data_IF_498919842322
#
_entry.id   IF_498919842322
#
_cell.length_a   1.000
_cell.length_b   1.000
_cell.length_c   1.000
_cell.angle_alpha   90.00
_cell.angle_beta   90.00
_cell.angle_gamma   90.00
#
_symmetry.space_group_name_H-M   'P 1'
#
loop_
_entity.id
_entity.type
_entity.pdbx_description
1 polymer ?
#
# COMPACT_ATOMS: atom_id res chain seq x y z
N UNK A 1 -13.47 -8.68 6.60
CA UNK A 1 -12.21 -9.01 5.95
C UNK A 1 -11.22 -7.81 5.80
N UNK A 2 -9.96 -7.21 5.37
CA UNK A 2 -9.14 -6.43 5.43
C UNK A 2 -8.49 -6.80 4.05
N UNK A 3 -8.23 -5.54 3.47
CA UNK A 3 -6.92 -5.86 1.94
C UNK A 3 -5.48 -5.10 1.85
N UNK A 4 -4.79 -4.97 1.66
CA UNK A 4 -3.41 -4.37 1.69
C UNK A 4 -2.51 -4.16 0.72
N UNK A 5 -2.60 -3.42 0.38
CA UNK A 5 -1.39 -2.78 -1.14
C UNK A 5 0.14 -2.18 -0.46
N UNK A 6 0.81 -2.02 -1.75
CA UNK A 6 2.09 -1.35 -1.40
C UNK A 6 1.90 0.00 -1.60
N UNK A 7 2.67 1.11 -1.63
CA UNK A 7 2.10 2.49 -1.60
C UNK A 7 3.05 2.64 -3.26
N UNK A 8 2.69 3.86 -3.69
CA UNK A 8 3.31 4.29 -4.95
C UNK A 8 4.27 5.43 -4.81
N UNK A 9 5.77 4.80 -5.63
CA UNK A 9 6.74 6.17 -5.75
C UNK A 9 6.02 7.40 -5.81
N UNK A 10 5.07 8.33 -7.11
CA UNK A 10 4.68 8.80 -7.81
C UNK A 10 3.62 9.10 -6.52
N UNK A 11 3.70 10.24 -5.92
CA UNK A 11 3.07 11.08 -5.41
C UNK A 11 2.01 12.21 -6.17
N UNK A 12 0.95 12.49 -5.69
CA UNK A 12 0.46 13.94 -5.97
C UNK A 12 -0.44 14.45 -4.64
N UNK A 13 -0.40 15.86 -4.11
CA UNK A 13 -1.25 16.49 -3.22
C UNK A 13 -2.12 17.39 -3.60
N UNK A 14 -2.32 17.63 -4.66
CA UNK A 14 -3.50 18.74 -5.31
C UNK A 14 -4.62 17.84 -5.76
N UNK A 15 -5.06 16.79 -4.84
CA UNK A 15 -6.55 16.23 -5.25
C UNK A 15 -6.79 16.58 -4.02
N UNK A 16 -8.35 17.89 -3.81
CA UNK A 16 -9.17 18.24 -3.11
C UNK A 16 -10.27 17.11 -3.26
N UNK A 17 -10.95 16.25 -2.46
CA UNK A 17 -12.05 15.63 -2.15
C UNK A 17 -12.99 15.99 -1.03
N UNK A 18 -14.13 15.62 -1.25
CA UNK A 18 -15.48 15.77 -0.08
C UNK A 18 -15.58 14.12 0.23
N UNK A 19 -15.19 12.99 -0.31
CA UNK A 19 -15.63 11.50 -0.02
C UNK A 19 -14.94 10.85 1.43
N UNK A 20 -14.20 12.13 1.51
CA UNK A 20 -12.72 11.33 2.93
C UNK A 20 -12.46 12.69 3.68
N UNK A 21 -12.98 12.66 5.10
CA UNK A 21 -12.74 13.85 5.97
C UNK A 21 -11.22 12.83 6.30
N UNK A 22 -10.13 14.07 6.08
CA UNK A 22 -8.36 13.84 6.28
C UNK A 22 -8.61 13.14 7.82
N UNK A 23 -7.77 12.49 8.16
CA UNK A 23 -7.25 11.61 9.52
C UNK A 23 -6.18 11.68 9.45
N UNK A 24 -5.70 11.75 10.49
CA UNK A 24 -3.80 11.92 11.17
C UNK A 24 -3.91 10.16 11.09
N UNK A 25 -2.87 9.47 10.26
CA UNK A 25 -2.34 8.62 10.42
C UNK A 25 -1.71 7.63 11.95
N UNK A 26 -2.34 6.60 12.39
CA UNK A 26 -1.98 5.89 13.14
C UNK A 26 -0.62 6.29 14.02
N UNK A 27 0.31 5.77 13.22
CA UNK A 27 2.03 5.86 13.21
C UNK A 27 2.54 6.67 12.95
N UNK A 28 1.93 7.99 13.39
CA UNK A 28 2.46 9.61 13.56
C UNK A 28 3.80 9.79 14.21
N UNK A 29 3.80 9.58 14.98
CA UNK A 29 5.04 9.82 15.93
C UNK A 29 6.13 8.75 15.92
N UNK A 30 5.76 7.79 15.48
CA UNK A 30 6.70 6.83 14.52
C UNK A 30 7.31 7.20 13.26
N UNK A 31 6.67 7.96 12.48
CA UNK A 31 7.16 7.96 11.08
C UNK A 31 7.78 9.59 11.23
N UNK A 32 7.54 10.97 12.27
CA UNK A 32 8.31 11.64 12.68
C UNK A 32 9.56 11.57 13.41
N UNK A 33 9.62 10.30 13.86
CA UNK A 33 10.85 9.31 14.37
C UNK A 33 11.92 9.28 13.63
N UNK A 34 11.52 8.61 12.37
CA UNK A 34 12.04 8.13 10.84
C UNK A 34 12.65 9.30 10.28
N UNK A 35 11.61 10.59 10.69
CA UNK A 35 12.21 11.95 9.66
C UNK A 35 13.36 12.53 10.44
N UNK A 36 13.67 12.26 12.10
CA UNK A 36 14.04 13.09 12.60
C UNK A 36 15.58 12.54 12.11
N UNK A 37 15.60 11.17 12.06
CA UNK A 37 17.00 11.05 11.12
C UNK A 37 17.22 10.93 9.77
N UNK A 38 16.28 11.14 8.37
CA UNK A 38 15.86 11.22 7.46
C UNK A 38 16.36 12.61 6.74
N UNK A 39 15.73 13.58 7.88
CA UNK A 39 16.12 15.20 7.71
C UNK A 39 17.58 15.67 8.01
N UNK A 40 18.63 14.40 8.34
CA UNK A 40 20.10 14.57 8.51
C UNK A 40 21.00 14.11 7.66
N UNK A 41 20.12 13.49 6.49
CA UNK A 41 20.98 12.54 5.51
C UNK A 41 20.69 13.81 4.44
N UNK A 42 22.81 13.56 3.79
CA UNK A 42 23.01 14.30 2.58
C UNK A 42 22.28 13.98 1.38
N UNK A 43 21.69 14.91 0.04
CA UNK A 43 21.12 14.09 -1.27
C UNK A 43 21.94 13.30 -1.83
N UNK A 44 22.95 13.17 -2.00
CA UNK A 44 24.33 12.04 -2.23
C UNK A 44 23.30 11.13 -1.33
N UNK A 45 23.85 10.33 0.00
CA UNK A 45 23.12 9.76 0.63
C UNK A 45 21.57 9.21 0.37
N UNK A 46 20.94 9.74 0.37
CA UNK A 46 18.98 9.35 -0.51
C UNK A 46 19.66 9.06 -2.00
N UNK A 47 19.95 9.56 -2.61
CA UNK A 47 20.46 9.00 -3.81
C UNK A 47 20.80 7.27 -3.75
N UNK A 48 21.78 6.97 -2.76
CA UNK A 48 22.52 5.80 -2.97
C UNK A 48 21.42 5.28 -2.45
N UNK A 49 20.78 5.58 -1.03
CA UNK A 49 19.93 4.51 -0.64
C UNK A 49 18.73 4.24 -1.43
N UNK A 50 17.95 5.24 -1.70
CA UNK A 50 16.77 4.88 -2.68
C UNK A 50 17.08 4.48 -3.90
N UNK A 51 18.22 4.55 -4.73
CA UNK A 51 18.86 4.07 -6.24
C UNK A 51 17.92 5.31 -7.29
N UNK A 52 18.00 6.54 -6.99
CA UNK A 52 17.50 7.50 -7.00
C UNK A 52 18.15 8.28 -8.13
N UNK A 53 18.11 9.49 -9.12
CA UNK A 53 18.73 10.08 -9.83
C UNK A 53 18.98 11.07 -8.63
N UNK A 54 20.52 11.96 -8.65
CA UNK A 54 20.24 13.25 -8.01
C UNK A 54 19.45 14.42 -7.84
N UNK A 55 18.96 14.42 -9.05
CA UNK A 55 17.42 15.35 -9.04
C UNK A 55 16.73 15.25 -8.17
N UNK A 56 15.93 14.02 -8.41
CA UNK A 56 15.18 13.39 -7.62
C UNK A 56 15.41 13.22 -6.25
N UNK A 57 16.61 12.99 -5.51
CA UNK A 57 17.36 12.49 -4.14
C UNK A 57 17.26 14.41 -3.93
N UNK A 58 17.60 14.95 -4.34
CA UNK A 58 17.73 16.68 -3.91
C UNK A 58 16.34 16.83 -3.29
N UNK A 59 15.38 16.72 -4.72
CA UNK A 59 13.75 16.78 -4.47
C UNK A 59 13.17 16.08 -2.80
N UNK A 60 13.66 14.91 -2.93
CA UNK A 60 13.31 13.82 -1.61
C UNK A 60 14.35 14.56 -0.65
N UNK A 61 14.90 15.36 -0.22
CA UNK A 61 15.57 15.96 0.82
C UNK A 61 15.03 16.79 1.25
N UNK A 62 14.95 17.93 0.11
CA UNK A 62 13.62 18.93 0.42
C UNK A 62 12.11 18.45 0.62
N UNK A 63 11.70 17.80 0.15
CA UNK A 63 10.58 16.90 0.93
C UNK A 63 10.97 16.27 2.97
N UNK A 64 11.74 16.03 2.73
CA UNK A 64 12.30 15.67 4.13
C UNK A 64 12.35 16.82 5.07
N UNK A 65 13.14 17.83 4.55
CA UNK A 65 13.18 19.30 5.19
C UNK A 65 11.97 19.71 6.11
N UNK A 66 10.94 19.45 4.91
CA UNK A 66 9.50 20.23 5.11
C UNK A 66 8.29 19.33 5.46
N UNK A 67 8.84 18.36 5.61
CA UNK A 67 8.08 17.42 6.34
C UNK A 67 7.96 17.81 7.75
N UNK A 68 6.49 17.64 7.92
CA UNK A 68 5.99 17.96 9.83
C UNK A 68 4.52 16.58 10.23
N UNK A 69 4.44 16.01 11.08
CA UNK A 69 3.75 15.84 11.43
C UNK A 69 2.05 15.87 11.39
N UNK A 70 1.87 17.38 11.26
CA UNK A 70 0.58 18.40 11.50
C UNK A 70 0.87 19.00 10.10
N UNK A 71 0.55 18.76 8.98
CA UNK A 71 0.46 18.90 7.73
C UNK A 71 -0.88 19.99 7.43
N UNK A 72 -1.13 21.05 6.50
CA UNK A 72 -2.40 21.87 6.30
C UNK A 72 -2.45 20.90 5.26
N UNK A 73 -4.26 21.56 4.80
CA UNK A 73 -4.52 20.93 3.50
C UNK A 73 -3.37 20.76 2.08
N UNK A 74 -3.33 22.41 2.25
CA UNK A 74 -2.10 22.46 0.50
C UNK A 74 -0.66 21.33 0.86
N UNK A 75 -0.64 20.57 2.02
CA UNK A 75 0.60 20.61 1.84
C UNK A 75 0.26 18.58 2.23
N UNK A 76 -0.50 18.29 1.83
CA UNK A 76 -0.89 17.05 1.85
C UNK A 76 -2.16 16.22 1.02
N UNK A 77 -2.19 15.31 1.31
CA UNK A 77 -3.79 14.61 0.65
C UNK A 77 -3.90 13.63 1.00
N UNK A 78 -5.22 13.28 1.70
CA UNK A 78 -5.49 11.53 1.62
C UNK A 78 -5.27 10.55 1.12
N UNK A 79 -4.26 9.76 1.64
CA UNK A 79 -3.39 8.33 1.06
C UNK A 79 -4.27 8.12 0.15
N UNK A 80 -5.39 7.71 0.21
CA UNK A 80 -6.09 7.08 -0.99
C UNK A 80 -5.90 7.55 -2.94
N UNK A 81 -5.62 8.98 -2.14
CA UNK A 81 -5.66 10.13 -3.58
C UNK A 81 -4.24 10.84 -3.61
N UNK A 82 -3.59 10.75 -3.05
CA UNK A 82 -2.40 11.19 -2.93
C UNK A 82 -1.43 9.74 -3.73
N UNK A 83 -1.56 8.69 -3.80
CA UNK A 83 -0.61 7.77 -4.90
C UNK A 83 -1.21 8.05 -6.06
N UNK A 84 0.16 8.09 -7.04
CA UNK A 84 -0.11 7.91 -8.40
C UNK A 84 0.80 6.69 -8.89
N UNK A 85 0.09 5.95 -8.66
CA UNK A 85 0.93 4.49 -9.55
C UNK A 85 0.22 3.65 -10.09
N UNK A 86 0.38 2.30 -10.39
CA UNK A 86 -0.19 1.76 -11.42
C UNK A 86 -1.22 0.70 -10.68
N UNK A 87 -0.98 0.10 -9.64
CA UNK A 87 -2.02 0.10 -8.34
C UNK A 87 -3.24 1.22 -8.36
N UNK A 88 -2.82 2.23 -7.89
CA UNK A 88 -3.36 3.44 -8.06
C UNK A 88 -4.33 4.23 -9.34
N UNK A 89 -4.09 3.44 -10.66
CA UNK A 89 -4.37 3.33 -11.90
C UNK A 89 -5.65 2.30 -11.85
N UNK A 90 -5.22 1.41 -11.79
CA UNK A 90 -6.34 0.09 -11.41
C UNK A 90 -7.50 0.64 -10.51
N UNK A 91 -7.07 0.57 -9.36
CA UNK A 91 -8.38 1.63 -7.90
C UNK A 91 -9.03 2.32 -8.67
N UNK A 92 -8.25 3.60 -9.65
CA UNK A 92 -8.83 4.58 -9.86
C UNK A 92 -10.01 5.33 -9.25
N UNK A 93 -9.44 5.73 -7.93
CA UNK A 93 -10.39 6.01 -6.73
C UNK A 93 -11.20 7.70 -7.25
N UNK A 94 -10.62 8.35 -7.81
CA UNK A 94 -11.54 9.22 -8.47
C UNK A 94 -12.92 8.82 -8.95
N UNK A 95 -13.20 7.84 -9.98
CA UNK A 95 -14.65 7.27 -10.27
C UNK A 95 -15.33 6.86 -9.26
N UNK A 96 -15.08 6.07 -8.28
CA UNK A 96 -15.47 5.52 -6.77
C UNK A 96 -16.78 6.28 -6.45
N UNK A 97 -17.82 5.71 -6.31
CA UNK A 97 -19.18 6.23 -5.68
C UNK A 97 -18.77 6.45 -4.17
N UNK A 98 -19.35 7.24 -3.38
CA UNK A 98 -19.42 7.55 -1.77
C UNK A 98 -19.33 5.74 -0.84
N UNK A 99 -19.79 4.81 -1.60
CA UNK A 99 -20.36 3.46 -0.63
C UNK A 99 -18.92 2.87 -1.06
N UNK A 100 -18.39 3.01 -1.59
CA UNK A 100 -17.04 2.07 -2.71
C UNK A 100 -16.04 2.83 -2.06
N UNK A 101 -16.30 4.25 -1.62
CA UNK A 101 -15.05 5.00 -0.73
C UNK A 101 -15.29 4.59 0.63
N UNK A 102 -16.42 4.34 1.51
CA UNK A 102 -16.47 4.13 2.54
C UNK A 102 -16.33 2.59 3.08
N UNK A 103 -16.81 1.71 1.98
CA UNK A 103 -16.40 0.30 1.86
C UNK A 103 -14.34 0.23 2.13
N UNK A 104 -13.76 1.18 1.11
CA UNK A 104 -12.14 1.20 1.09
C UNK A 104 -12.00 1.59 2.68
N UNK A 105 -12.42 2.84 3.10
CA UNK A 105 -11.95 3.51 4.56
C UNK A 105 -12.20 2.46 5.37
N UNK A 106 -12.86 1.95 5.71
CA UNK A 106 -13.12 0.34 6.37
C UNK A 106 -11.91 -0.52 6.44
N UNK A 107 -12.28 -0.80 5.23
CA UNK A 107 -11.59 -2.72 4.72
C UNK A 107 -10.25 -2.39 3.63
N UNK A 108 -10.01 -1.01 3.43
CA UNK A 108 -8.08 -1.14 2.91
C UNK A 108 -7.37 -0.69 3.39
N UNK A 109 -5.90 -0.89 3.56
CA UNK A 109 -4.97 -0.42 4.22
C UNK A 109 -3.83 -0.44 3.20
N UNK A 110 -3.12 0.76 3.30
CA UNK A 110 -1.60 0.70 2.29
C UNK A 110 -0.48 1.07 3.20
N UNK A 111 0.54 -0.08 3.16
CA UNK A 111 1.98 -0.53 3.83
C UNK A 111 2.29 1.30 3.50
N UNK A 112 3.45 1.27 4.06
CA UNK A 112 4.44 2.59 3.95
C UNK A 112 5.58 2.38 4.71
N UNK A 113 6.70 2.47 4.14
CA UNK A 113 8.11 2.67 4.61
C UNK A 113 7.97 3.60 5.61
N UNK A 114 7.39 4.69 5.21
CA UNK A 114 7.30 5.77 6.65
C UNK A 114 6.04 6.11 7.66
N UNK A 115 5.12 5.60 6.69
CA UNK A 115 3.76 6.11 7.62
C UNK A 115 3.38 4.39 8.60
N UNK A 116 4.36 3.43 8.19
CA UNK A 116 3.56 2.21 8.50
C UNK A 116 2.38 1.13 7.70
N UNK A 117 1.16 2.22 8.47
CA UNK A 117 0.26 1.49 7.78
C UNK A 117 -0.80 2.22 8.01
N UNK A 118 -1.35 3.01 6.08
CA UNK A 118 -2.11 3.84 6.46
C UNK A 118 -3.71 3.30 5.80
N UNK A 119 -4.52 4.01 6.34
CA UNK A 119 -6.29 4.19 5.96
C UNK A 119 -6.11 4.87 4.57
N UNK A 120 -7.53 4.71 3.70
CA UNK A 120 -7.84 5.85 2.90
C UNK A 120 -7.81 7.61 3.33
N UNK A 121 -8.23 7.54 4.30
CA UNK A 121 -8.76 9.20 4.77
C UNK A 121 -6.91 9.62 5.13
N UNK A 122 -6.11 8.93 5.40
CA UNK A 122 -5.06 9.43 6.44
C UNK A 122 -4.38 10.62 5.38
N UNK A 123 -3.89 11.63 6.18
CA UNK A 123 -2.81 12.95 5.27
C UNK A 123 -1.02 12.19 5.65
N UNK A 124 -0.65 12.55 4.04
CA UNK A 124 0.62 12.12 3.53
C UNK A 124 0.53 13.08 2.87
N UNK A 125 1.85 13.57 3.27
CA UNK A 125 2.31 14.93 2.78
C UNK A 125 3.83 13.77 1.83
N UNK A 126 4.06 14.45 0.44
CA UNK A 126 5.18 14.13 -0.44
C UNK A 126 6.24 13.05 0.20
N UNK A 127 6.90 12.45 -0.15
CA UNK A 127 7.83 11.80 0.80
C UNK A 127 8.53 10.12 -0.37
N UNK A 128 9.50 10.24 -0.46
CA UNK A 128 9.78 8.66 -0.85
C UNK A 128 11.03 7.95 0.55
N UNK A 129 10.54 6.60 0.62
CA UNK A 129 11.00 5.99 1.59
C UNK A 129 10.69 4.34 1.16
N UNK A 130 11.22 3.87 0.54
CA UNK A 130 10.42 2.32 -0.05
C UNK A 130 10.77 1.43 1.45
N UNK A 131 9.78 0.44 1.66
CA UNK A 131 10.30 -0.40 2.65
C UNK A 131 11.37 -1.39 2.40
N UNK A 132 11.43 -1.74 1.44
CA UNK A 132 13.17 -2.49 1.48
C UNK A 132 14.28 -2.31 1.15
N UNK A 133 14.13 -0.60 1.38
CA UNK A 133 15.70 0.10 1.51
C UNK A 133 16.14 -0.18 2.57
N UNK A 134 17.88 -0.01 3.05
CA UNK A 134 18.62 -0.59 3.78
C UNK A 134 18.89 0.74 4.84
N UNK A 135 17.88 1.14 5.28
CA UNK A 135 17.87 2.29 6.01
C UNK A 135 18.27 2.16 7.10
N UNK A 136 19.34 2.32 8.00
CA UNK A 136 19.82 2.41 9.28
C UNK A 136 20.05 3.35 9.92
N UNK A 137 19.27 3.49 10.95
CA UNK A 137 18.54 4.46 11.67
C UNK A 137 18.90 4.09 13.42
N UNK A 138 18.74 4.95 14.03
CA UNK A 138 19.20 4.69 15.71
C UNK A 138 19.50 3.24 15.62
N UNK A 139 19.01 1.76 17.10
CA UNK A 139 19.37 0.45 16.97
C UNK A 139 18.90 -0.21 15.39
N UNK A 140 17.89 0.20 15.10
CA UNK A 140 17.62 -0.61 13.41
C UNK A 140 18.64 -0.47 12.29
N UNK A 141 18.46 -2.03 12.00
CA UNK A 141 19.35 -2.13 10.71
C UNK A 141 18.73 -1.67 9.34
N UNK A 142 17.27 -2.02 9.83
CA UNK A 142 16.55 -1.05 8.48
C UNK A 142 14.60 -1.42 8.92
N UNK A 143 14.10 -0.91 8.02
CA UNK A 143 12.48 -0.47 8.69
C UNK A 143 11.67 -1.81 8.30
N UNK A 144 12.23 -2.70 8.21
CA UNK A 144 11.60 -3.96 8.47
C UNK A 144 11.50 -4.55 10.18
N UNK A 145 12.78 -4.28 10.44
CA UNK A 145 12.72 -4.45 11.81
C UNK A 145 11.99 -3.19 12.91
N UNK A 146 12.04 -2.10 11.88
CA UNK A 146 11.29 -1.15 13.28
C UNK A 146 9.87 -1.08 12.98
N UNK A 147 9.01 -1.74 11.94
CA UNK A 147 7.85 -1.67 11.75
C UNK A 147 7.41 -2.95 12.02
N UNK A 148 7.60 -4.55 11.64
CA UNK A 148 6.97 -5.79 11.58
C UNK A 148 6.16 -6.01 12.78
N UNK A 149 6.71 -5.95 13.92
CA UNK A 149 5.64 -5.79 14.95
C UNK A 149 4.66 -4.83 15.33
N UNK A 150 4.78 -3.38 15.47
CA UNK A 150 4.21 -2.34 15.35
C UNK A 150 2.51 -2.62 13.94
N UNK A 151 2.91 -2.75 12.56
CA UNK A 151 2.39 -3.39 11.76
C UNK A 151 1.36 -4.37 11.71
N UNK A 152 1.80 -5.62 12.00
CA UNK A 152 1.40 -7.00 13.04
C UNK A 152 0.01 -6.39 13.87
N UNK A 153 0.79 -6.43 15.00
CA UNK A 153 -0.08 -5.75 16.00
C UNK A 153 -1.51 -4.85 15.72
N UNK A 154 -1.20 -3.75 15.05
CA UNK A 154 -2.23 -2.87 14.16
C UNK A 154 -3.08 -3.71 13.21
N UNK A 155 -2.98 -4.48 12.62
CA UNK A 155 -3.68 -5.64 11.92
C UNK A 155 -4.46 -6.15 12.72
N UNK A 156 -3.88 -7.48 13.40
CA UNK A 156 -4.50 -8.10 14.63
C UNK A 156 -5.57 -6.83 15.45
N UNK A 157 -5.57 -5.63 15.78
CA UNK A 157 -6.20 -4.96 16.43
C UNK A 157 -7.71 -4.44 15.42
N UNK A 158 -7.30 -4.57 14.46
CA UNK A 158 -8.37 -3.76 13.85
C UNK A 158 -9.22 -5.26 12.84
N UNK A 159 -8.68 -5.84 12.62
CA UNK A 159 -9.53 -7.10 12.37
C UNK A 159 -10.12 -8.04 13.35
N UNK A 160 -11.24 -8.12 12.71
CA UNK A 160 -12.48 -9.38 13.96
C UNK A 160 -12.02 -10.72 13.51
N UNK A 161 -11.81 -11.37 14.47
CA UNK A 161 -11.79 -13.08 14.50
C UNK A 161 -12.32 -13.94 13.13
N UNK A 162 -11.82 -14.69 12.71
CA UNK A 162 -12.36 -15.43 11.56
C UNK A 162 -12.17 -14.02 10.49
N UNK A 163 -11.90 -12.70 10.11
CA UNK A 163 -11.30 -12.25 9.26
C UNK A 163 -10.25 -12.54 8.26
N UNK A 164 -10.67 -12.54 7.01
CA UNK A 164 -9.29 -12.75 6.33
C UNK A 164 -8.94 -11.50 6.08
N UNK A 165 -7.50 -11.51 5.56
CA UNK A 165 -6.36 -10.67 4.67
C UNK A 165 -6.05 -10.72 3.74
N UNK A 166 -6.59 -10.03 2.42
CA UNK A 166 -6.28 -9.95 0.69
C UNK A 166 -4.97 -9.01 0.66
N UNK A 167 -3.69 -10.38 0.52
CA UNK A 167 -2.42 -9.47 0.79
C UNK A 167 -2.35 -8.91 -1.12
N UNK A 168 -2.51 -7.62 -1.79
CA UNK A 168 -1.93 -7.57 -2.74
C UNK A 168 -1.22 -6.44 -2.67
N UNK A 169 -0.10 -6.26 -1.99
CA UNK A 169 1.27 -5.75 -1.73
C UNK A 169 2.56 -6.53 -2.62
N UNK A 170 3.27 -6.38 -3.16
CA UNK A 170 4.26 -6.39 -3.40
C UNK A 170 5.51 -7.41 -2.57
N UNK A 171 5.75 -8.28 -2.68
CA UNK A 171 6.75 -9.11 -1.87
C UNK A 171 7.49 -7.84 -0.92
N UNK A 172 8.40 -6.96 -1.08
CA UNK A 172 9.35 -6.46 -0.76
C UNK A 172 8.30 -5.74 0.35
N UNK A 173 6.84 -4.95 0.39
CA UNK A 173 6.63 -4.62 1.33
C UNK A 173 5.11 -5.75 2.21
N UNK A 174 4.88 -6.88 1.62
CA UNK A 174 4.54 -7.61 2.69
C UNK A 174 5.16 -8.21 3.30
N UNK A 175 6.80 -8.44 3.53
CA UNK A 175 7.50 -8.79 4.23
C UNK A 175 7.54 -8.26 6.07
N UNK A 176 7.37 -7.02 5.82
CA UNK A 176 6.84 -6.33 6.81
C UNK A 176 6.30 -7.06 7.83
N UNK A 177 5.01 -7.69 7.51
CA UNK A 177 4.08 -8.53 8.26
C UNK A 177 4.60 -9.75 8.39
N UNK A 178 4.40 -9.92 9.72
CA UNK A 178 5.02 -11.08 10.42
C UNK A 178 3.59 -12.02 10.58
N UNK A 179 3.99 -13.08 9.33
CA UNK A 179 2.54 -14.12 9.37
C UNK A 179 2.58 -15.13 10.49
N UNK A 180 3.55 -15.19 11.12
CA UNK A 180 3.36 -16.48 12.21
C UNK A 180 2.50 -15.58 13.38
N UNK A 181 2.59 -13.81 13.47
CA UNK A 181 1.74 -13.56 14.72
C UNK A 181 0.98 -13.04 14.39
N UNK A 182 0.49 -13.15 13.10
CA UNK A 182 -0.74 -12.59 12.61
C UNK A 182 -1.53 -13.61 12.36
N UNK A 183 -3.21 -13.06 13.28
CA UNK A 183 -4.26 -13.86 13.90
C UNK A 183 -4.88 -14.53 12.87
N UNK A 184 -5.06 -13.91 11.41
CA UNK A 184 -5.43 -14.33 10.44
C UNK A 184 -5.27 -14.47 9.20
N UNK A 185 -6.26 -15.27 8.65
CA UNK A 185 -5.48 -16.11 7.54
C UNK A 185 -5.27 -15.24 6.21
N UNK A 186 -3.95 -15.34 6.07
CA UNK A 186 -3.62 -14.26 4.09
C UNK A 186 -4.04 -15.22 3.28
N UNK A 187 -4.77 -14.40 2.43
CA UNK A 187 -4.59 -14.66 0.83
C UNK A 187 -3.73 -13.86 0.21
N UNK A 188 -2.60 -14.90 -1.00
CA UNK A 188 -1.95 -14.25 -1.81
C UNK A 188 -2.52 -14.02 -2.99
N UNK A 189 -2.15 -13.22 -3.76
CA UNK A 189 -2.64 -13.28 -5.15
C UNK A 189 -1.33 -13.36 -6.22
N UNK A 190 -1.54 -14.52 -7.56
CA UNK A 190 -1.08 -14.15 -8.32
C UNK A 190 -1.49 -13.56 -9.91
N UNK A 191 -1.32 -13.03 -10.67
CA UNK A 191 -2.19 -12.51 -11.86
C UNK A 191 -1.04 -12.56 -13.11
N UNK A 192 -1.81 -13.70 -13.94
CA UNK A 192 -0.60 -14.20 -15.37
C UNK A 192 -1.54 -13.16 -16.42
N UNK A 193 -0.56 -13.27 -17.44
CA UNK A 193 -1.15 -13.13 -18.58
C UNK A 193 -0.54 -14.66 -19.63
N UNK A 194 -1.60 -15.55 -20.20
CA UNK A 194 -1.24 -16.18 -21.17
C UNK A 194 -0.90 -15.58 -22.97
N UNK A 195 0.49 -15.78 -22.49
CA UNK A 195 0.92 -14.93 -24.10
C UNK A 195 2.24 -16.94 -25.16
N UNK A 196 1.83 -16.92 -25.58
CA UNK A 196 1.96 -17.84 -26.73
C UNK A 196 1.84 -19.33 -26.13
N UNK A 197 0.58 -19.28 -25.08
CA UNK A 197 0.24 -20.66 -24.86
C UNK A 197 0.91 -20.84 -23.29
N UNK A 198 1.71 -19.70 -22.55
CA UNK A 198 2.54 -19.95 -21.42
C UNK A 198 2.01 -19.11 -20.75
N UNK A 199 1.63 -18.68 -19.40
CA UNK A 199 1.50 -18.28 -17.93
C UNK A 199 2.97 -17.10 -18.17
N UNK A 200 2.87 -16.03 -18.07
CA UNK A 200 3.48 -14.84 -17.86
C UNK A 200 3.31 -14.00 -16.93
N UNK A 201 4.50 -13.62 -15.99
CA UNK A 201 4.08 -12.42 -14.89
C UNK A 201 5.01 -11.34 -16.08
N UNK A 202 3.63 -10.44 -16.29
CA UNK A 202 4.07 -8.96 -16.41
C UNK A 202 3.66 -8.10 -15.59
N UNK A 203 5.06 -7.68 -14.85
CA UNK A 203 4.78 -6.96 -13.41
C UNK A 203 4.16 -5.54 -13.98
N UNK A 204 4.09 -4.55 -14.88
CA UNK A 204 3.03 -3.65 -14.62
C UNK A 204 0.87 -4.06 -14.93
N UNK A 205 1.18 -5.32 -15.24
CA UNK A 205 -0.68 -5.64 -15.39
C UNK A 205 -0.21 -6.38 -13.89
N UNK A 206 0.47 -7.04 -13.17
CA UNK A 206 0.24 -7.50 -12.12
C UNK A 206 -0.47 -6.49 -11.10
N UNK A 207 0.77 -5.34 -10.88
CA UNK A 207 0.25 -4.17 -10.05
C UNK A 207 -1.15 -3.43 -10.70
N UNK A 208 -1.41 -3.48 -11.86
CA UNK A 208 -2.43 -2.99 -12.10
C UNK A 208 -4.01 -4.04 -11.49
N UNK A 209 -3.56 -5.09 -11.88
CA UNK A 209 -4.70 -6.34 -11.49
C UNK A 209 -5.19 -6.19 -10.29
N UNK A 210 -3.62 -5.79 -9.46
CA UNK A 210 -3.76 -5.47 -7.99
C UNK A 210 -4.69 -4.05 -7.33
N UNK A 211 -4.96 -3.23 -7.93
CA UNK A 211 -5.61 -2.11 -8.04
C UNK A 211 -7.18 -2.03 -8.33
N UNK A 212 -7.09 -2.82 -9.68
CA UNK A 212 -8.66 -3.84 -9.73
C UNK A 212 -9.20 -4.57 -9.01
N UNK A 213 -8.79 -5.34 -8.43
CA UNK A 213 -8.94 -6.11 -7.07
C UNK A 213 -9.80 -5.52 -5.97
N UNK A 214 -9.00 -4.47 -5.77
CA UNK A 214 -9.53 -3.57 -4.38
C UNK A 214 -10.50 -2.97 -5.18
N UNK A 215 -10.17 -2.26 -6.22
CA UNK A 215 -11.76 -1.60 -6.59
C UNK A 215 -12.97 -2.71 -6.89
N UNK A 216 -12.69 -3.57 -7.43
CA UNK A 216 -13.81 -5.02 -7.31
C UNK A 216 -14.44 -5.03 -5.93
N UNK A 217 -13.47 -5.12 -5.44
CA UNK A 217 -14.00 -5.33 -3.83
C UNK A 217 -14.72 -4.14 -3.12
N UNK A 218 -14.51 -3.27 -3.86
CA UNK A 218 -15.16 -2.09 -3.15
C UNK A 218 -16.20 -1.34 -3.87
N UNK A 219 -16.43 -1.65 -5.11
CA UNK A 219 -17.59 -1.75 -6.03
C UNK A 219 -18.87 -2.84 -5.71
N UNK A 220 -18.02 -4.07 -5.57
CA UNK A 220 -19.22 -5.23 -5.15
C UNK A 220 -19.32 -4.93 -3.32
N UNK A 221 -18.85 -4.38 -3.04
CA UNK A 221 -19.15 -4.45 -1.26
C UNK A 221 -18.86 -6.37 -1.01
N UNK A 222 -17.38 -6.60 -1.41
CA UNK A 222 -17.38 -8.12 -1.31
C UNK A 222 -16.98 -7.92 -0.06
N UNK A 223 -17.34 -9.38 0.45
CA UNK A 223 -17.06 -9.53 1.95
C UNK A 223 -16.03 -11.35 2.51
N UNK A 224 -16.64 -11.68 1.81
CA UNK A 224 -16.21 -13.14 1.58
C UNK A 224 -15.14 -13.77 0.55
N UNK A 225 -14.36 -14.66 0.91
CA UNK A 225 -13.29 -14.90 -0.31
C UNK A 225 -14.29 -15.33 -1.23
N UNK A 226 -15.75 -16.20 -1.78
CA UNK A 226 -16.18 -16.30 -2.75
C UNK A 226 -16.65 -15.15 -3.88
N UNK A 227 -16.64 -14.34 -2.90
CA UNK A 227 -17.51 -12.90 -3.72
C UNK A 227 -15.73 -12.33 -4.55
N UNK A 228 -14.52 -12.61 -3.80
CA UNK A 228 -13.51 -12.04 -4.33
C UNK A 228 -13.24 -13.17 -5.76
N UNK A 229 -13.35 -14.36 -5.31
CA UNK A 229 -13.39 -15.50 -6.47
C UNK A 229 -13.97 -15.01 -7.81
N UNK A 230 -15.41 -13.96 -7.76
CA UNK A 230 -15.93 -13.72 -9.08
C UNK A 230 -15.27 -12.43 -9.09
N UNK A 231 -13.97 -11.91 -9.00
CA UNK A 231 -13.00 -10.78 -9.72
C UNK A 231 -13.10 -11.59 -11.34
N UNK A 232 -13.76 -10.49 -12.53
CA UNK A 232 -13.46 -10.39 -13.73
C UNK A 232 -13.47 -9.75 -14.56
N UNK A 233 -12.44 -8.40 -14.04
CA UNK A 233 -11.81 -7.03 -14.67
C UNK A 233 -11.36 -7.63 -15.94
N UNK A 234 -11.06 -6.87 -16.71
CA UNK A 234 -9.66 -6.91 -17.84
C UNK A 234 -9.50 -8.21 -18.26
N UNK A 235 -10.87 -9.47 -18.33
CA UNK A 235 -10.44 -10.36 -18.67
C UNK A 235 -10.10 -11.61 -18.09
N UNK A 236 -9.75 -11.14 -16.48
CA UNK A 236 -8.98 -12.04 -15.84
C UNK A 236 -9.98 -12.92 -15.16
N UNK A 237 -9.98 -14.15 -15.14
CA UNK A 237 -10.70 -14.95 -14.11
C UNK A 237 -9.91 -16.01 -13.74
N UNK A 238 -10.54 -16.39 -12.48
CA UNK A 238 -9.95 -17.27 -11.83
C UNK A 238 -9.58 -18.92 -11.98
N UNK A 239 -8.25 -19.15 -12.03
CA UNK A 239 -7.93 -20.19 -12.14
C UNK A 239 -7.89 -21.27 -11.00
N UNK A 240 -9.03 -22.54 -10.48
CA UNK A 240 -8.98 -23.16 -9.13
C UNK A 240 -8.15 -24.41 -9.52
N UNK A 241 -7.52 -24.70 -10.63
CA UNK A 241 -6.86 -25.73 -10.05
C UNK A 241 -5.41 -24.93 -9.72
N UNK A 242 -4.91 -24.05 -9.95
CA UNK A 242 -3.80 -23.23 -9.98
C UNK A 242 -3.94 -22.54 -8.40
N UNK A 243 -5.44 -22.20 -7.62
CA UNK A 243 -5.18 -21.68 -6.45
C UNK A 243 -5.10 -22.57 -5.39
N UNK A 244 -5.29 -21.89 -4.43
CA UNK A 244 -5.01 -23.23 -3.14
C UNK A 244 -5.60 -22.00 -1.78
N UNK A 245 -5.84 -23.00 -0.93
CA UNK A 245 -6.95 -22.37 0.57
C UNK A 245 -6.11 -20.79 0.74
N UNK A 246 -4.61 -20.48 0.35
CA UNK A 246 -4.13 -19.15 0.89
C UNK A 246 -3.40 -18.48 -0.48
N UNK A 247 -4.10 -18.98 -1.37
CA UNK A 247 -3.26 -18.15 -3.05
C UNK A 247 -4.71 -18.52 -3.71
N UNK A 248 -4.84 -17.22 -4.35
CA UNK A 248 -5.89 -17.37 -5.37
C UNK A 248 -4.61 -16.92 -6.90
N UNK A 249 -5.35 -17.72 -8.00
CA UNK A 249 -4.37 -17.46 -9.13
C UNK A 249 -5.61 -16.98 -9.76
N UNK A 250 -5.00 -15.85 -10.89
CA UNK A 250 -6.03 -15.20 -11.75
C UNK A 250 -4.76 -15.41 -13.14
N UNK A 251 -6.05 -15.44 -14.28
CA UNK A 251 -5.73 -15.76 -15.57
C UNK A 251 -6.03 -14.92 -16.44
N UNK A 252 -5.51 -14.14 -17.51
CA UNK A 252 -6.48 -13.25 -18.72
C UNK A 252 -5.65 -13.58 -20.09
#
# INVERSE_FOLDING_TARGET
>A
MKIITSPAKLMNVENSTDLLRSTTPKFIEEAAFIQSYLKHKSPKYLSELMEISPKLADENWERNQKWKAKPTAKESAPALFAFTGEVYRGLDAKTLDKNAVDYLQKNYRMLSGLYGLLKPSDKVMLYRLEMGRHFEFDQYKNLYEFWREKITEQLNSEMKKGEILLHLASNEYGKVIDRKKLNHKIIDFDFYELKDGKLKTIVVYTKHARGLMVRFCAETNAKTLDDVKAFNYEGYLIDEEKSTDTKLVFTR
#
